data_IF_886425409271
#
_entry.id   IF_886425409271
#
_cell.length_a   1.000
_cell.length_b   1.000
_cell.length_c   1.000
_cell.angle_alpha   90.00
_cell.angle_beta   90.00
_cell.angle_gamma   90.00
#
_symmetry.space_group_name_H-M   'P 1'
#
loop_
_entity.id
_entity.type
_entity.pdbx_description
1 polymer ?
#
# COMPACT_ATOMS: atom_id res chain seq x y z
N UNK A 1 6.70 8.50 -13.82
CA UNK A 1 7.10 8.57 -12.09
C UNK A 1 7.40 7.16 -11.72
N UNK A 2 8.62 6.61 -11.36
CA UNK A 2 8.95 5.49 -10.44
C UNK A 2 7.99 5.72 -9.37
N UNK A 3 7.36 4.93 -8.67
CA UNK A 3 6.76 4.69 -7.61
C UNK A 3 7.82 5.00 -6.32
N UNK A 4 7.76 5.78 -5.73
CA UNK A 4 8.61 6.45 -4.43
C UNK A 4 9.02 5.18 -3.58
N UNK A 5 7.75 4.65 -3.48
CA UNK A 5 7.19 3.93 -1.89
C UNK A 5 8.24 2.24 -2.38
N UNK A 6 8.46 2.12 -3.55
CA UNK A 6 9.63 0.78 -4.12
C UNK A 6 11.22 1.17 -3.08
N UNK A 7 11.61 2.25 -3.31
CA UNK A 7 12.96 2.76 -2.69
C UNK A 7 13.09 2.06 -1.32
N UNK A 8 11.98 2.10 -0.26
CA UNK A 8 11.73 2.56 0.94
C UNK A 8 11.21 0.86 1.52
N UNK A 9 11.82 1.17 2.18
CA UNK A 9 11.35 -0.25 3.66
C UNK A 9 11.73 0.27 5.64
N UNK A 10 11.35 -0.27 6.21
CA UNK A 10 11.12 0.18 7.65
C UNK A 10 12.64 -0.01 7.99
N UNK A 11 13.42 -0.28 8.21
CA UNK A 11 14.58 -1.06 8.06
C UNK A 11 15.47 -0.59 6.98
N UNK A 12 15.40 -0.26 5.93
CA UNK A 12 16.67 0.20 4.78
C UNK A 12 17.18 -1.36 4.35
N UNK A 13 18.11 -1.40 3.57
CA UNK A 13 19.03 -2.45 3.22
C UNK A 13 18.66 -3.64 2.25
N UNK A 14 18.77 -5.15 2.35
CA UNK A 14 17.83 -5.80 1.84
C UNK A 14 18.54 -6.27 0.27
N UNK A 15 18.14 -7.21 -0.54
CA UNK A 15 19.14 -7.59 -1.84
C UNK A 15 18.56 -6.07 -2.89
N UNK A 16 17.91 -5.47 -2.58
CA UNK A 16 17.93 -4.17 -3.19
C UNK A 16 18.21 -2.76 -2.69
N UNK A 17 19.18 -2.49 -1.83
CA UNK A 17 19.39 -1.63 -1.40
C UNK A 17 18.40 -0.62 -0.94
N UNK A 18 17.28 -1.06 -0.65
CA UNK A 18 16.08 -0.50 -0.03
C UNK A 18 16.77 0.97 0.84
N UNK A 19 16.18 2.18 0.91
CA UNK A 19 16.43 2.82 1.83
C UNK A 19 15.28 3.18 3.08
N UNK A 20 15.75 3.06 4.23
CA UNK A 20 15.28 3.20 5.42
C UNK A 20 14.14 4.42 5.38
N UNK A 21 12.73 4.18 6.05
CA UNK A 21 12.22 4.74 6.59
C UNK A 21 12.46 5.93 7.10
N UNK A 22 12.20 7.21 7.00
CA UNK A 22 12.45 8.28 8.01
C UNK A 22 12.17 8.19 8.58
N UNK A 23 12.61 8.83 10.13
CA UNK A 23 11.85 8.72 11.88
C UNK A 23 10.28 9.28 11.88
N UNK A 24 9.89 10.02 11.41
CA UNK A 24 9.17 10.87 11.80
C UNK A 24 7.49 9.66 10.87
N UNK A 25 8.23 9.37 10.07
CA UNK A 25 7.06 8.37 9.38
C UNK A 25 6.96 7.26 9.76
N UNK A 26 8.05 6.28 10.32
CA UNK A 26 8.33 5.74 12.01
C UNK A 26 7.57 5.89 12.85
N UNK A 27 7.43 6.98 12.92
CA UNK A 27 6.75 7.27 14.57
C UNK A 27 5.30 7.77 14.58
N UNK A 28 4.88 8.04 12.87
CA UNK A 28 3.41 7.87 13.00
C UNK A 28 2.74 6.87 12.83
N UNK A 29 3.15 6.42 12.36
CA UNK A 29 3.15 4.65 11.93
C UNK A 29 2.83 3.61 13.48
N UNK A 30 3.92 4.12 14.33
CA UNK A 30 4.10 3.14 15.55
C UNK A 30 2.84 4.33 16.53
N UNK A 31 2.65 5.34 16.74
CA UNK A 31 1.45 6.25 17.45
C UNK A 31 0.31 5.70 16.79
N UNK A 32 -0.18 5.83 15.66
CA UNK A 32 -1.24 5.38 14.92
C UNK A 32 -1.63 3.87 15.19
N UNK A 33 -0.31 3.02 15.01
CA UNK A 33 -1.08 1.58 15.25
C UNK A 33 -1.22 1.10 16.62
N UNK A 34 -0.38 1.47 17.73
CA UNK A 34 -0.58 1.38 19.42
C UNK A 34 -2.05 2.54 19.83
N UNK A 35 -2.59 3.36 19.01
CA UNK A 35 -3.81 4.05 19.54
C UNK A 35 -4.96 2.87 19.03
N UNK A 36 -4.84 2.79 17.94
CA UNK A 36 -5.91 1.67 17.25
C UNK A 36 -6.17 0.26 17.86
N UNK A 37 -4.62 -0.42 18.21
CA UNK A 37 -4.57 -1.79 18.42
C UNK A 37 -3.37 -1.84 19.66
N UNK A 38 -4.00 -1.62 20.74
CA UNK A 38 -3.03 -1.04 21.66
C UNK A 38 -1.98 -2.57 22.19
N UNK A 39 -2.68 -3.91 21.97
CA UNK A 39 -1.71 -5.29 21.87
C UNK A 39 -0.77 -4.47 21.45
N UNK A 40 -0.57 -3.98 20.19
CA UNK A 40 0.76 -3.74 19.16
C UNK A 40 2.06 -2.84 19.96
N UNK A 41 1.31 -2.57 21.56
CA UNK A 41 2.91 -2.12 22.09
C UNK A 41 3.95 -2.59 22.27
N UNK A 42 3.85 -3.81 22.35
CA UNK A 42 4.68 -4.70 22.37
C UNK A 42 6.31 -4.85 21.24
N UNK A 43 7.21 -4.62 21.69
CA UNK A 43 7.71 -4.46 20.73
C UNK A 43 8.27 -5.42 19.32
N UNK A 44 8.14 -7.11 19.89
CA UNK A 44 8.32 -8.39 19.24
C UNK A 44 6.85 -8.26 18.02
N UNK A 45 6.03 -8.18 18.70
CA UNK A 45 4.65 -7.77 18.28
C UNK A 45 4.36 -6.96 17.18
N UNK A 46 4.97 -5.56 17.57
CA UNK A 46 4.95 -4.65 16.73
C UNK A 46 5.91 -4.82 15.41
N UNK A 47 6.95 -5.92 15.63
CA UNK A 47 7.68 -6.29 14.34
C UNK A 47 7.36 -7.68 13.52
N UNK A 48 6.40 -7.95 14.09
CA UNK A 48 6.06 -9.18 13.68
C UNK A 48 4.84 -9.24 12.55
N UNK A 49 3.95 -8.07 13.14
CA UNK A 49 2.64 -7.72 12.68
C UNK A 49 3.01 -6.29 11.73
N UNK A 50 3.30 -5.56 12.44
CA UNK A 50 3.00 -4.06 11.67
C UNK A 50 4.25 -3.73 10.86
N UNK A 51 5.77 -4.23 10.89
CA UNK A 51 6.49 -4.20 10.17
C UNK A 51 6.25 -5.13 8.91
N UNK A 52 6.30 -6.22 9.21
CA UNK A 52 6.41 -7.05 8.35
C UNK A 52 4.78 -6.60 7.20
N UNK A 53 3.98 -6.20 8.04
CA UNK A 53 2.68 -5.68 6.98
C UNK A 53 2.82 -4.32 6.02
N UNK A 54 3.72 -3.22 6.90
CA UNK A 54 4.52 -1.92 6.21
C UNK A 54 5.35 -2.39 5.12
N UNK A 55 6.24 -3.41 5.03
CA UNK A 55 7.04 -3.81 4.33
C UNK A 55 6.62 -4.51 3.07
N UNK A 56 5.33 -5.18 2.70
CA UNK A 56 5.13 -6.09 2.06
C UNK A 56 4.25 -5.18 1.28
N UNK A 57 3.41 -4.09 2.16
CA UNK A 57 2.63 -3.15 1.24
C UNK A 57 3.68 -2.17 0.30
N UNK A 58 5.10 -1.64 0.90
CA UNK A 58 6.03 -1.42 0.27
C UNK A 58 6.98 -2.29 -0.82
N UNK A 59 6.94 -3.03 -1.16
CA UNK A 59 7.13 -4.13 -2.32
C UNK A 59 6.72 -3.64 -3.45
N UNK A 60 7.72 -4.08 -4.36
CA UNK A 60 7.53 -4.03 -5.67
C UNK A 60 6.42 -5.16 -6.25
N UNK A 61 5.35 -5.02 -6.10
CA UNK A 61 4.33 -5.90 -6.73
C UNK A 61 4.82 -6.19 -8.44
N UNK A 62 5.56 -7.26 -8.86
CA UNK A 62 5.45 -8.06 -9.67
C UNK A 62 5.29 -7.08 -11.40
N UNK A 63 5.57 -6.60 -11.86
CA UNK A 63 4.57 -6.49 -13.61
C UNK A 63 3.94 -7.53 -13.59
N UNK A 64 3.03 -7.65 -13.31
CA UNK A 64 1.73 -8.27 -13.93
C UNK A 64 2.40 -8.36 -15.44
N UNK A 65 2.94 -9.38 -16.12
CA UNK A 65 3.04 -8.98 -17.75
C UNK A 65 1.51 -9.13 -18.22
N UNK A 66 0.92 -8.19 -18.45
CA UNK A 66 0.42 -7.68 -19.46
C UNK A 66 0.46 -8.79 -20.75
N UNK A 67 -0.14 -10.10 -20.77
CA UNK A 67 0.13 -10.47 -22.05
C UNK A 67 -0.21 -9.38 -23.25
N UNK A 68 0.74 -9.56 -23.50
CA UNK A 68 0.38 -8.68 -24.92
C UNK A 68 -1.19 -8.88 -25.46
N UNK A 69 -1.81 -7.57 -25.31
CA UNK A 69 -3.19 -7.78 -25.48
C UNK A 69 -3.21 -8.73 -27.52
N UNK A 70 -3.59 -9.67 -27.08
CA UNK A 70 -3.87 -10.07 -28.51
C UNK A 70 -5.32 -9.62 -28.98
N UNK A 71 -5.31 -9.06 -29.76
CA UNK A 71 -6.12 -7.99 -30.15
C UNK A 71 -7.85 -8.77 -30.00
N UNK A 72 -8.35 -8.61 -29.05
CA UNK A 72 -9.69 -8.78 -29.23
C UNK A 72 -10.56 -7.08 -29.27
N UNK A 73 -10.85 -7.15 -30.40
CA UNK A 73 -12.26 -6.03 -30.62
C UNK A 73 -12.90 -5.87 -29.92
N UNK A 74 -13.62 -5.31 -28.84
CA UNK A 74 -14.52 -5.39 -27.81
C UNK A 74 -14.91 -4.32 -28.53
N UNK A 75 -16.06 -4.68 -29.54
CA UNK A 75 -17.07 -3.91 -29.83
C UNK A 75 -18.17 -3.05 -28.63
N UNK A 76 -18.38 -1.54 -29.23
CA UNK A 76 -18.65 -0.79 -28.07
C UNK A 76 -20.11 -1.29 -27.03
N UNK A 77 -20.21 -1.39 -26.22
CA UNK A 77 -21.12 -0.98 -25.25
C UNK A 77 -20.56 -0.87 -23.92
N UNK A 78 -21.49 0.38 -23.37
CA UNK A 78 -20.94 1.04 -22.16
C UNK A 78 -21.59 -0.22 -21.11
N UNK A 79 -20.81 -0.26 -19.50
CA UNK A 79 -21.67 -0.78 -18.69
C UNK A 79 -22.99 0.16 -17.95
N UNK A 80 -23.99 -0.39 -17.92
CA UNK A 80 -24.73 -0.36 -17.29
C UNK A 80 -24.32 0.38 -16.22
N UNK A 81 -25.16 1.28 -15.64
CA UNK A 81 -24.25 2.37 -14.53
C UNK A 81 -25.23 1.22 -13.34
N UNK A 82 -24.17 0.81 -12.51
CA UNK A 82 -24.86 0.40 -10.98
C UNK A 82 -25.41 1.43 -10.16
N UNK A 83 -26.56 0.93 -9.99
CA UNK A 83 -27.27 2.04 -9.54
C UNK A 83 -27.28 2.08 -7.66
N UNK A 84 -26.35 1.70 -7.37
CA UNK A 84 -25.50 1.44 -5.99
C UNK A 84 -24.49 2.13 -5.56
N UNK A 85 -23.72 2.58 -6.33
CA UNK A 85 -22.89 3.60 -6.29
C UNK A 85 -23.29 4.77 -5.86
N UNK A 86 -23.42 5.16 -4.94
CA UNK A 86 -23.90 6.47 -3.79
C UNK A 86 -22.31 7.52 -4.09
N UNK A 87 -22.12 8.31 -4.42
CA UNK A 87 -21.05 9.03 -4.36
C UNK A 87 -20.66 9.77 -3.13
N UNK A 88 -19.74 9.55 -2.64
CA UNK A 88 -19.59 10.45 -1.18
C UNK A 88 -18.81 11.40 -0.77
N UNK A 89 -19.78 12.35 -1.38
CA UNK A 89 -19.11 13.69 -1.26
C UNK A 89 -18.50 14.26 0.06
N UNK A 90 -17.10 14.79 -0.30
CA UNK A 90 -16.09 15.03 0.89
C UNK A 90 -16.40 16.27 1.26
N UNK A 91 -17.29 16.89 0.25
CA UNK A 91 -17.78 18.84 0.47
C UNK A 91 -18.07 19.15 1.89
N UNK A 92 -18.79 18.18 2.30
CA UNK A 92 -19.90 18.35 3.72
C UNK A 92 -18.61 18.08 5.16
N UNK A 93 -17.19 18.97 5.15
CA UNK A 93 -16.86 19.47 6.51
C UNK A 93 -16.78 20.85 5.93
#
# INVERSE_FOLDING_TARGET
MDNLRYFYNWNGGGKHGKRELDPARREIIRQFTVRMYPEVRQEDIFRTNVINAVNEMLRRQPKKQRPALAAVQIENNPPEADPHYQELDFNAL
#
